data_IF_555192411428
#
_entry.id   IF_555192411428
#
_cell.length_a   1.000
_cell.length_b   1.000
_cell.length_c   1.000
_cell.angle_alpha   90.00
_cell.angle_beta   90.00
_cell.angle_gamma   90.00
#
_symmetry.space_group_name_H-M   'P 1'
#
loop_
_entity.id
_entity.type
_entity.pdbx_description
1 polymer ?
#
# COMPACT_ATOMS: atom_id res chain seq x y z
N UNK A 1 51.53 17.02 -4.68
CA UNK A 1 52.53 16.81 -6.10
C UNK A 1 52.49 15.33 -5.72
N UNK A 2 51.62 14.33 -6.28
CA UNK A 2 52.51 12.86 -7.26
C UNK A 2 51.13 11.97 -7.78
N UNK A 3 51.27 12.60 -9.04
CA UNK A 3 50.85 11.22 -10.28
C UNK A 3 50.83 9.97 -10.09
N UNK A 4 50.48 9.15 -10.54
CA UNK A 4 50.12 7.88 -11.26
C UNK A 4 48.90 7.56 -11.47
N UNK A 5 48.52 7.96 -12.72
CA UNK A 5 48.58 7.05 -14.41
C UNK A 5 48.57 5.59 -14.07
N UNK A 6 47.88 4.75 -15.06
CA UNK A 6 47.43 4.62 -16.29
C UNK A 6 46.76 3.74 -16.43
N UNK A 7 45.90 3.79 -17.48
CA UNK A 7 45.59 2.47 -18.31
C UNK A 7 44.78 1.19 -17.84
N UNK A 8 43.77 0.45 -18.38
CA UNK A 8 43.22 0.41 -19.88
C UNK A 8 42.46 -0.91 -20.08
N UNK A 9 41.75 -0.57 -21.25
CA UNK A 9 41.50 -2.01 -21.95
C UNK A 9 40.65 -3.22 -21.55
N UNK A 10 39.28 -4.07 -22.51
CA UNK A 10 38.76 -3.80 -23.49
C UNK A 10 37.85 -4.81 -23.56
N UNK A 11 36.70 -4.15 -24.42
CA UNK A 11 36.04 -5.88 -24.97
C UNK A 11 35.77 -6.90 -24.61
N UNK A 12 34.26 -6.82 -24.63
CA UNK A 12 33.57 -8.27 -24.73
C UNK A 12 32.21 -7.98 -25.68
N UNK A 13 31.92 -8.24 -26.55
CA UNK A 13 30.86 -8.47 -27.71
C UNK A 13 30.48 -9.66 -28.03
N UNK A 14 28.88 -9.75 -27.77
CA UNK A 14 28.05 -10.70 -28.38
C UNK A 14 27.97 -11.71 -28.01
N UNK A 15 26.99 -12.91 -28.86
CA UNK A 15 25.79 -12.92 -29.57
C UNK A 15 24.47 -13.31 -28.49
N UNK A 16 23.19 -12.90 -29.24
CA UNK A 16 22.16 -13.40 -29.77
C UNK A 16 21.74 -14.87 -29.20
N UNK A 17 20.62 -14.75 -28.69
CA UNK A 17 19.53 -16.01 -28.86
C UNK A 17 18.16 -15.97 -29.34
N UNK A 18 17.49 -15.87 -30.73
CA UNK A 18 16.45 -15.85 -30.47
C UNK A 18 15.60 -17.07 -30.43
N UNK A 19 14.37 -17.51 -30.05
CA UNK A 19 13.42 -18.36 -30.20
C UNK A 19 11.90 -17.73 -30.07
N UNK A 20 11.44 -17.65 -31.63
CA UNK A 20 10.47 -17.23 -31.76
C UNK A 20 9.82 -18.91 -31.50
N UNK A 21 8.46 -19.01 -30.96
CA UNK A 21 6.98 -19.75 -31.36
C UNK A 21 6.09 -19.11 -30.96
N UNK A 22 5.35 -19.72 -32.60
CA UNK A 22 4.22 -19.47 -32.80
C UNK A 22 3.08 -20.38 -32.55
N UNK A 23 2.04 -20.35 -31.66
CA UNK A 23 0.73 -21.16 -31.53
C UNK A 23 -0.77 -19.89 -32.26
N UNK A 24 -0.85 -20.48 -33.55
CA UNK A 24 -2.24 -20.42 -33.64
C UNK A 24 -3.25 -20.73 -33.09
N UNK A 25 -4.08 -19.30 -33.18
CA UNK A 25 -5.52 -19.79 -32.24
C UNK A 25 -6.43 -18.87 -33.43
N UNK A 26 -7.45 -19.62 -34.13
CA UNK A 26 -8.37 -19.13 -34.89
C UNK A 26 -9.95 -19.72 -33.94
N UNK A 27 -10.14 -18.40 -34.47
CA UNK A 27 -11.90 -18.61 -33.60
C UNK A 27 -13.24 -17.77 -34.03
N UNK A 28 -13.31 -18.04 -35.56
CA UNK A 28 -14.46 -17.40 -36.24
C UNK A 28 -15.86 -18.16 -35.93
N UNK A 29 -16.68 -17.76 -35.21
CA UNK A 29 -18.17 -17.92 -35.80
C UNK A 29 -19.08 -16.89 -34.56
N UNK A 30 -19.90 -16.41 -34.65
CA UNK A 30 -21.08 -16.08 -35.76
C UNK A 30 -22.29 -15.31 -35.30
N UNK A 31 -22.60 -14.23 -35.59
CA UNK A 31 -23.64 -12.88 -35.94
C UNK A 31 -24.86 -13.87 -36.13
N UNK A 32 -25.59 -13.64 -35.28
CA UNK A 32 -27.06 -14.19 -35.14
C UNK A 32 -27.89 -13.54 -33.95
N UNK A 33 -28.95 -13.27 -34.23
CA UNK A 33 -30.20 -12.92 -33.24
C UNK A 33 -30.80 -12.23 -32.08
N UNK A 34 -31.40 -11.05 -32.76
CA UNK A 34 -32.03 -10.34 -31.29
C UNK A 34 -32.73 -11.55 -30.56
N UNK A 35 -33.19 -10.94 -29.08
CA UNK A 35 -34.78 -11.66 -28.51
C UNK A 35 -34.14 -12.24 -27.76
N UNK A 36 -33.80 -12.43 -25.99
CA UNK A 36 -34.04 -12.93 -25.04
C UNK A 36 -33.16 -11.95 -24.17
N UNK A 37 -34.37 -12.06 -23.20
CA UNK A 37 -34.17 -11.23 -21.86
C UNK A 37 -33.21 -12.51 -21.28
N UNK A 38 -32.56 -11.29 -20.81
CA UNK A 38 -31.14 -12.00 -20.15
C UNK A 38 -31.67 -12.17 -18.08
N UNK A 39 -31.80 -12.94 -18.04
CA UNK A 39 -32.03 -13.38 -16.50
C UNK A 39 -30.75 -12.35 -16.05
N UNK A 40 -31.29 -11.67 -15.08
CA UNK A 40 -30.73 -10.50 -14.07
C UNK A 40 -29.19 -11.11 -13.54
N UNK A 41 -27.99 -10.78 -13.99
CA UNK A 41 -26.86 -11.82 -13.13
C UNK A 41 -27.04 -11.08 -11.83
N UNK A 42 -27.65 -11.87 -10.81
CA UNK A 42 -27.23 -11.56 -8.93
C UNK A 42 -26.19 -11.23 -9.17
N UNK A 43 -25.45 -9.83 -8.92
CA UNK A 43 -24.38 -9.55 -8.50
C UNK A 43 -23.37 -10.52 -7.64
N UNK A 44 -22.86 -11.38 -7.75
CA UNK A 44 -22.68 -12.02 -6.42
C UNK A 44 -21.56 -10.80 -5.48
N UNK A 45 -22.63 -11.12 -4.40
CA UNK A 45 -21.87 -10.17 -3.37
C UNK A 45 -20.04 -11.04 -2.64
N UNK A 46 -19.39 -9.92 -3.11
CA UNK A 46 -18.00 -10.25 -2.39
C UNK A 46 -18.00 -10.20 -1.08
N UNK A 47 -17.64 -11.54 -0.84
CA UNK A 47 -17.70 -12.66 0.15
C UNK A 47 -16.78 -10.86 1.31
N UNK A 48 -16.95 -10.97 2.25
CA UNK A 48 -15.96 -10.11 3.45
C UNK A 48 -14.60 -11.29 3.34
N UNK A 49 -13.53 -10.37 3.10
CA UNK A 49 -12.63 -11.47 3.36
C UNK A 49 -12.49 -11.94 5.25
N UNK A 50 -11.91 -12.74 5.18
CA UNK A 50 -11.85 -13.80 6.63
C UNK A 50 -10.40 -13.07 7.21
N UNK A 51 -10.85 -12.46 8.34
CA UNK A 51 -9.72 -11.96 9.19
C UNK A 51 -9.60 -13.48 10.27
N UNK A 52 -7.99 -13.64 10.40
CA UNK A 52 -8.15 -14.36 11.52
C UNK A 52 -6.77 -13.53 12.42
N UNK A 53 -6.65 -14.28 13.85
CA UNK A 53 -5.59 -13.90 14.93
C UNK A 53 -4.40 -13.54 14.14
N UNK A 54 -3.83 -12.90 13.92
CA UNK A 54 -2.18 -13.04 13.69
C UNK A 54 -1.11 -13.57 15.05
N UNK A 55 -0.74 -14.34 14.58
CA UNK A 55 0.83 -15.23 15.82
C UNK A 55 0.75 -14.10 16.85
N UNK A 56 0.31 -14.37 17.90
CA UNK A 56 0.75 -13.83 18.87
C UNK A 56 -0.27 -12.73 19.67
N UNK A 57 -1.53 -12.59 19.16
CA UNK A 57 -2.29 -12.21 19.22
C UNK A 57 -3.17 -12.78 20.27
N UNK A 58 -3.49 -12.18 21.55
CA UNK A 58 -5.00 -12.43 22.42
C UNK A 58 -6.31 -12.07 21.38
N UNK A 59 -7.52 -12.77 21.17
CA UNK A 59 -8.34 -12.50 20.62
C UNK A 59 -9.32 -10.95 21.36
N UNK A 60 -9.33 -10.15 20.45
CA UNK A 60 -9.99 -9.42 20.83
C UNK A 60 -11.13 -9.47 20.88
N UNK A 61 -11.97 -9.01 22.06
CA UNK A 61 -13.36 -8.86 21.88
C UNK A 61 -13.97 -8.31 20.48
N UNK A 62 -14.98 -9.23 19.89
CA UNK A 62 -15.66 -9.00 18.71
C UNK A 62 -16.56 -7.83 19.04
N UNK A 63 -16.85 -6.38 18.42
CA UNK A 63 -17.44 -5.67 18.96
C UNK A 63 -18.81 -5.57 18.08
N UNK A 64 -19.20 -6.05 19.22
CA UNK A 64 -21.20 -6.53 18.87
C UNK A 64 -21.62 -5.46 17.73
N UNK A 65 -21.79 -5.94 16.83
CA UNK A 65 -22.20 -5.95 15.51
C UNK A 65 -24.00 -4.94 15.82
N UNK A 66 -23.90 -3.88 16.18
CA UNK A 66 -25.51 -3.13 15.89
C UNK A 66 -26.53 -3.25 14.53
N UNK A 67 -27.43 -3.97 14.68
CA UNK A 67 -27.74 -4.32 13.36
C UNK A 67 -28.29 -2.83 12.96
N UNK A 68 -28.04 -2.61 11.98
CA UNK A 68 -28.32 -0.85 11.19
C UNK A 68 -29.68 -1.69 10.46
N UNK A 69 -31.12 -1.03 10.99
CA UNK A 69 -32.28 -0.95 10.65
C UNK A 69 -32.21 -0.25 9.07
N UNK A 70 -31.99 -0.86 7.60
CA UNK A 70 -32.01 0.08 6.50
C UNK A 70 -33.93 0.03 6.28
N UNK A 71 -34.47 1.45 6.42
CA UNK A 71 -35.30 1.43 5.65
C UNK A 71 -35.50 1.87 4.67
N UNK A 72 -36.32 2.23 3.83
CA UNK A 72 -36.10 2.67 2.07
C UNK A 72 -36.08 4.10 2.35
N UNK A 73 -34.66 4.57 1.78
CA UNK A 73 -34.07 5.74 2.03
C UNK A 73 -34.75 6.41 0.03
N UNK A 74 -34.97 7.59 0.10
CA UNK A 74 -35.17 8.31 -0.97
C UNK A 74 -33.91 8.40 -1.42
N UNK A 75 -33.21 8.56 -2.48
CA UNK A 75 -32.21 9.13 -3.33
C UNK A 75 -31.92 10.29 -2.36
N UNK A 76 -30.92 10.95 -2.16
CA UNK A 76 -30.35 11.67 -1.72
C UNK A 76 -30.08 12.66 -2.91
N UNK A 77 -29.71 14.01 -2.92
CA UNK A 77 -29.17 14.54 -3.94
C UNK A 77 -27.60 14.32 -4.08
N UNK A 78 -26.91 14.47 -5.14
CA UNK A 78 -25.45 14.16 -5.33
C UNK A 78 -24.55 14.88 -4.29
N UNK A 79 -23.97 14.38 -3.29
CA UNK A 79 -23.51 15.19 -2.68
C UNK A 79 -21.81 14.35 -2.61
N UNK A 80 -21.49 14.07 -3.67
CA UNK A 80 -20.18 13.46 -4.19
C UNK A 80 -19.04 14.54 -3.87
N UNK A 81 -19.21 15.49 -4.03
CA UNK A 81 -17.80 16.33 -3.44
C UNK A 81 -17.95 16.32 -2.05
N UNK A 82 -18.98 16.08 -1.43
CA UNK A 82 -18.94 16.10 0.31
C UNK A 82 -17.89 14.58 0.48
N UNK A 83 -18.18 13.99 -0.13
CA UNK A 83 -18.36 12.64 0.34
C UNK A 83 -16.16 12.20 0.16
N UNK A 84 -16.04 11.84 1.74
CA UNK A 84 -14.16 11.91 2.17
C UNK A 84 -14.08 10.69 1.92
N UNK A 85 -14.69 9.72 1.22
CA UNK A 85 -14.85 7.87 1.12
C UNK A 85 -13.91 7.53 0.14
N UNK A 86 -13.02 8.25 -0.64
CA UNK A 86 -11.64 8.41 -1.75
C UNK A 86 -10.50 8.27 -0.21
N UNK A 87 -10.80 9.43 0.48
CA UNK A 87 -9.39 9.38 1.78
C UNK A 87 -9.56 8.60 2.82
N UNK A 88 -10.41 7.32 2.90
CA UNK A 88 -10.36 6.21 4.02
C UNK A 88 -9.45 5.28 3.06
N UNK A 89 -8.57 4.79 3.82
CA UNK A 89 -8.03 3.85 3.18
C UNK A 89 -8.48 2.34 3.39
N UNK A 90 -8.23 1.76 2.66
CA UNK A 90 -8.23 0.11 3.05
C UNK A 90 -8.23 -0.45 4.10
N UNK A 91 -8.83 -1.53 5.14
CA UNK A 91 -7.94 -2.00 5.61
C UNK A 91 -7.53 -3.62 5.34
N UNK A 92 -5.92 -3.92 5.77
CA UNK A 92 -5.49 -5.10 5.74
C UNK A 92 -6.16 -6.05 6.17
N UNK A 93 -6.35 -7.24 5.71
CA UNK A 93 -7.14 -8.48 6.07
C UNK A 93 -5.81 -9.55 5.93
N UNK A 94 -6.44 -10.61 6.67
CA UNK A 94 -5.61 -12.26 6.89
C UNK A 94 -4.15 -12.06 6.55
N UNK A 95 -3.49 -12.42 5.73
CA UNK A 95 -2.18 -12.68 5.93
C UNK A 95 -1.74 -11.08 6.37
N UNK A 96 -1.75 -10.47 4.83
CA UNK A 96 -1.38 -9.10 5.23
C UNK A 96 -1.89 -8.29 6.06
N UNK A 97 -2.67 -8.29 6.85
CA UNK A 97 -3.49 -7.84 7.88
C UNK A 97 -1.18 -8.18 9.36
N UNK A 98 -1.26 -9.20 9.18
CA UNK A 98 -0.25 -9.65 10.40
C UNK A 98 1.04 -9.24 9.47
N UNK A 99 1.30 -9.58 8.02
CA UNK A 99 2.08 -8.91 7.68
C UNK A 99 2.81 -7.25 8.14
N UNK A 100 1.70 -6.14 8.23
CA UNK A 100 1.26 -5.13 8.24
C UNK A 100 1.84 -4.42 9.80
N UNK A 101 1.26 -5.56 10.73
CA UNK A 101 1.84 -5.36 11.86
C UNK A 101 2.96 -6.18 12.37
N UNK A 102 3.69 -6.96 11.58
CA UNK A 102 4.76 -6.98 11.64
C UNK A 102 5.92 -6.23 11.15
N UNK A 103 5.64 -5.12 9.94
CA UNK A 103 6.12 -4.42 9.29
C UNK A 103 6.21 -2.92 10.49
N UNK A 104 4.81 -2.79 10.94
CA UNK A 104 4.77 -1.65 12.00
C UNK A 104 5.80 -1.64 13.32
N UNK A 105 5.72 -3.00 14.30
CA UNK A 105 6.56 -2.97 15.27
C UNK A 105 8.11 -3.15 14.60
N UNK A 106 8.60 -3.53 13.24
CA UNK A 106 9.81 -3.10 13.22
C UNK A 106 10.26 -1.79 12.45
N UNK A 107 9.52 -0.90 11.68
CA UNK A 107 9.47 0.25 11.80
C UNK A 107 9.75 1.49 13.12
N UNK A 108 8.63 0.97 14.23
CA UNK A 108 8.51 1.43 15.32
C UNK A 108 9.88 1.34 16.18
N UNK A 109 10.59 0.00 16.09
CA UNK A 109 11.53 -0.21 16.87
C UNK A 109 12.79 -0.01 16.66
N UNK A 110 12.53 0.73 15.21
CA UNK A 110 14.02 0.84 14.28
C UNK A 110 14.16 2.45 14.53
N UNK A 111 13.11 3.15 14.42
CA UNK A 111 13.05 4.74 14.66
C UNK A 111 13.17 4.86 15.92
N UNK A 112 12.86 4.09 17.19
CA UNK A 112 12.66 4.49 18.64
C UNK A 112 14.29 4.68 19.30
N UNK A 113 15.87 4.55 18.82
CA UNK A 113 16.63 4.84 18.82
C UNK A 113 16.53 6.27 18.29
N UNK A 114 16.31 6.56 17.05
CA UNK A 114 16.58 7.79 16.80
C UNK A 114 15.89 9.09 17.13
N UNK A 115 14.58 8.68 17.67
CA UNK A 115 13.75 9.04 19.19
C UNK A 115 14.42 9.29 20.44
N UNK A 116 14.91 7.80 20.99
CA UNK A 116 15.46 8.46 22.08
C UNK A 116 16.69 9.39 22.35
N UNK A 117 17.41 9.55 21.24
CA UNK A 117 18.76 10.65 21.39
C UNK A 117 18.08 12.30 20.56
N UNK A 118 16.95 12.20 20.23
CA UNK A 118 16.74 13.53 19.89
C UNK A 118 16.77 13.38 18.02
N UNK A 119 16.76 13.21 17.08
CA UNK A 119 17.25 13.03 15.91
C UNK A 119 16.38 12.59 15.08
N UNK A 120 15.19 14.09 14.45
CA UNK A 120 14.35 14.10 14.34
C UNK A 120 14.41 14.64 12.46
N UNK A 121 15.52 14.11 11.95
CA UNK A 121 15.79 14.31 10.76
C UNK A 121 15.07 13.52 9.35
N UNK A 122 14.74 14.10 8.97
CA UNK A 122 13.81 13.34 7.58
C UNK A 122 15.21 11.98 6.93
N UNK A 123 16.35 12.77 6.70
CA UNK A 123 17.73 11.69 6.01
C UNK A 123 17.87 10.69 6.89
N UNK A 124 18.03 10.65 8.36
CA UNK A 124 18.21 9.69 9.29
C UNK A 124 17.12 8.59 9.37
N UNK A 125 15.86 8.93 9.44
CA UNK A 125 14.54 8.52 9.10
C UNK A 125 14.56 8.06 7.81
N UNK A 126 14.70 8.20 7.06
CA UNK A 126 14.64 7.38 5.65
C UNK A 126 16.11 6.48 5.81
N UNK A 127 17.14 6.72 5.96
CA UNK A 127 18.30 5.47 6.26
C UNK A 127 18.22 5.05 7.10
N UNK A 128 17.07 4.75 8.02
CA UNK A 128 16.90 3.66 9.22
C UNK A 128 15.74 2.64 8.36
N UNK A 129 14.47 3.54 7.98
CA UNK A 129 13.68 2.47 6.79
C UNK A 129 14.31 1.62 5.86
N UNK A 130 15.11 2.54 5.78
CA UNK A 130 15.77 1.43 4.27
C UNK A 130 16.49 0.89 4.48
N UNK A 131 17.55 0.73 5.99
CA UNK A 131 18.42 -0.86 6.55
C UNK A 131 17.38 -1.93 6.76
N UNK A 132 16.12 -1.26 6.99
CA UNK A 132 15.30 -2.52 7.21
C UNK A 132 15.00 -3.19 6.01
N UNK A 133 15.56 -2.89 4.69
CA UNK A 133 15.24 -3.82 3.55
C UNK A 133 13.64 -3.03 2.62
N UNK A 134 13.42 -1.84 3.21
CA UNK A 134 12.42 -1.22 1.74
C UNK A 134 13.17 -0.22 1.19
N UNK A 135 12.88 -0.64 -0.16
CA UNK A 135 12.75 -0.28 -0.87
C UNK A 135 13.39 1.25 -1.29
N UNK A 136 14.74 1.99 -1.03
CA UNK A 136 14.66 3.94 -1.20
C UNK A 136 13.91 4.53 -2.08
N UNK A 137 13.69 4.49 -3.23
CA UNK A 137 12.76 4.64 -3.97
C UNK A 137 10.83 5.07 -3.88
N UNK A 138 10.90 3.92 -2.48
CA UNK A 138 9.79 3.71 -1.87
C UNK A 138 9.14 4.46 -0.42
N UNK A 139 10.11 5.14 0.29
CA UNK A 139 10.33 5.14 1.10
C UNK A 139 10.37 7.17 1.38
N UNK A 140 9.71 7.47 1.63
CA UNK A 140 9.23 9.37 1.97
C UNK A 140 9.92 9.47 3.55
N UNK A 141 10.25 10.24 3.54
CA UNK A 141 10.11 10.97 5.22
C UNK A 141 10.07 12.72 4.97
N UNK A 142 9.75 12.86 5.76
CA UNK A 142 9.44 14.92 5.49
C UNK A 142 9.47 15.34 6.81
N UNK A 143 9.67 16.51 6.71
CA UNK A 143 9.69 17.13 8.26
C UNK A 143 8.33 17.70 8.88
N UNK A 144 7.74 17.30 10.20
CA UNK A 144 6.99 17.24 10.78
C UNK A 144 6.96 17.89 12.37
N UNK A 145 6.81 19.43 12.09
CA UNK A 145 7.67 20.50 12.63
C UNK A 145 8.66 20.77 13.38
N UNK A 146 9.19 21.37 14.43
CA UNK A 146 10.77 21.49 14.63
C UNK A 146 11.20 20.14 15.19
N UNK A 147 10.56 19.59 15.81
CA UNK A 147 10.93 18.07 16.54
C UNK A 147 10.39 16.93 15.98
N UNK A 148 9.86 16.89 15.01
CA UNK A 148 8.89 15.52 14.44
C UNK A 148 9.36 15.31 12.87
N UNK A 149 8.86 14.17 12.81
CA UNK A 149 9.41 13.56 10.90
C UNK A 149 8.32 12.69 10.79
N UNK A 150 7.40 13.15 9.70
CA UNK A 150 6.59 12.03 9.37
C UNK A 150 7.35 11.13 8.04
N UNK A 151 6.71 9.85 7.95
CA UNK A 151 7.15 9.19 7.14
C UNK A 151 5.94 8.35 6.19
N UNK A 152 6.18 7.74 4.75
CA UNK A 152 4.93 7.32 3.96
C UNK A 152 6.02 5.86 3.42
N UNK A 153 5.71 4.55 3.55
CA UNK A 153 6.28 3.39 3.13
C UNK A 153 5.49 2.98 1.86
N UNK A 154 5.36 2.63 0.63
CA UNK A 154 5.04 2.17 -0.45
C UNK A 154 5.61 0.59 -0.82
N UNK A 155 4.83 -0.34 0.13
CA UNK A 155 4.79 -1.67 -0.28
C UNK A 155 4.06 -2.55 -0.74
N UNK A 156 3.31 -1.64 -1.73
CA UNK A 156 1.90 -1.80 -2.52
C UNK A 156 1.87 -3.81 -2.22
N UNK A 157 0.63 -4.55 -1.60
CA UNK A 157 -0.39 -4.00 -1.34
C UNK A 157 -0.43 -3.67 0.21
N UNK A 158 0.79 -3.67 0.78
CA UNK A 158 1.54 -2.99 2.50
C UNK A 158 1.74 -1.66 2.18
N UNK A 159 1.04 -0.81 2.48
CA UNK A 159 1.64 0.60 3.14
C UNK A 159 1.33 0.84 4.60
N UNK A 160 2.96 1.53 4.80
CA UNK A 160 3.05 1.49 6.02
C UNK A 160 3.43 3.49 5.97
N UNK A 161 2.36 3.77 7.16
CA UNK A 161 2.27 5.22 7.07
C UNK A 161 2.35 5.68 8.73
N UNK A 162 3.54 6.80 9.57
CA UNK A 162 3.76 7.42 10.84
C UNK A 162 4.49 8.25 10.85
N UNK A 163 4.25 8.70 12.13
CA UNK A 163 5.31 9.99 12.57
C UNK A 163 6.33 9.09 14.12
N UNK A 164 7.10 10.11 13.93
CA UNK A 164 8.05 9.90 15.21
C UNK A 164 8.09 11.73 15.75
N UNK A 165 8.10 11.55 16.98
CA UNK A 165 8.13 13.03 17.89
C UNK A 165 8.83 12.89 19.04
N UNK A 166 8.91 13.98 19.86
CA UNK A 166 10.01 13.83 21.23
C UNK A 166 9.11 12.64 22.51
N UNK A 167 7.52 12.72 21.81
CA UNK A 167 7.09 11.78 23.09
C UNK A 167 6.25 10.05 22.77
N UNK A 168 6.76 9.88 21.46
CA UNK A 168 6.17 8.83 20.41
C UNK A 168 6.65 8.37 19.06
N UNK A 169 6.92 7.13 19.14
CA UNK A 169 7.37 6.93 17.26
C UNK A 169 5.41 5.90 17.58
N UNK A 170 5.22 6.11 16.14
CA UNK A 170 3.51 5.80 15.97
C UNK A 170 3.38 5.43 14.75
N UNK A 171 2.84 4.12 13.75
CA UNK A 171 2.85 3.90 12.54
C UNK A 171 1.51 2.72 12.77
N UNK A 172 0.82 3.25 11.13
CA UNK A 172 -0.23 2.42 11.00
C UNK A 172 -0.11 1.48 9.31
N UNK A 173 -0.13 0.30 9.36
CA UNK A 173 -0.24 -0.25 8.11
C UNK A 173 -2.07 -0.38 7.39
N UNK A 174 -2.09 -0.28 6.16
CA UNK A 174 -3.03 -0.03 5.48
C UNK A 174 -2.75 -0.61 3.93
N UNK A 175 -3.85 -1.07 2.74
CA UNK A 175 -4.13 -1.51 1.75
C UNK A 175 -3.78 -0.20 0.47
N UNK A 176 -3.59 1.15 1.38
CA UNK A 176 -3.77 2.03 -0.08
C UNK A 176 -5.12 2.71 0.01
N UNK A 177 -5.65 3.82 -0.97
CA UNK A 177 -6.53 4.28 -0.79
C UNK A 177 -7.38 4.03 -3.03
N UNK A 178 -8.92 4.27 -2.11
CA UNK A 178 -9.71 4.37 -3.54
C UNK A 178 -9.29 5.05 -3.90
N UNK A 179 -9.40 5.05 -5.39
CA UNK A 179 -8.53 5.83 -7.13
C UNK A 179 -7.29 6.41 -6.54
N UNK A 180 -6.71 5.44 -6.11
CA UNK A 180 -5.04 5.86 -6.27
C UNK A 180 -4.33 5.15 -6.28
N UNK A 181 -3.43 4.76 -7.16
CA UNK A 181 -2.40 3.86 -7.01
C UNK A 181 -1.20 4.09 -5.96
N UNK A 182 -0.84 2.96 -5.07
CA UNK A 182 0.15 3.02 -4.07
C UNK A 182 -0.79 3.09 -2.98
N UNK A 183 0.56 4.60 -2.20
CA UNK A 183 0.04 4.30 -0.71
C UNK A 183 -0.17 5.98 -0.21
N UNK A 184 0.21 7.00 -1.36
CA UNK A 184 -0.23 8.01 -1.13
C UNK A 184 -1.85 8.71 -0.98
N UNK A 185 -1.63 9.65 0.07
CA UNK A 185 -3.09 9.73 0.37
C UNK A 185 -3.77 10.86 -0.95
N UNK A 186 -4.97 10.58 -1.04
CA UNK A 186 -5.55 11.50 -2.69
C UNK A 186 -5.40 12.61 -1.56
N UNK A 187 -5.49 13.95 -2.58
CA UNK A 187 -5.81 15.39 -1.95
C UNK A 187 -7.14 16.34 -2.68
N UNK A 188 -7.58 15.13 -3.20
CA UNK A 188 -9.07 15.67 -4.17
C UNK A 188 -10.05 14.24 -4.79
N UNK A 189 -11.27 14.56 -4.81
CA UNK A 189 -12.08 13.38 -5.32
C UNK A 189 -12.42 13.43 -6.90
N UNK A 190 -12.45 12.70 -7.46
CA UNK A 190 -12.75 12.48 -9.43
C UNK A 190 -13.82 12.60 -9.55
#
# INVERSE_FOLDING_TARGET
MRMIRTTGARFGMLPMAVLALLVTGCGTHRPGAAGAEAPSRTAATPSKPVDFPCPGESPTPTPSARAQSSGPATPPPDHYAENHGFMVPFPLHGRHRCDGLAAVRRVEGALEPLRERGDFDPGSTHSALTALGFSAGKVQAYQNGPTGVGFLIDAFPLCVEGTMNRDSTQADAFGGYPDHTGCDRPTGGH
#
